data_IF_685299838121
#
_entry.id   IF_685299838121
#
_cell.length_a   1.000
_cell.length_b   1.000
_cell.length_c   1.000
_cell.angle_alpha   90.00
_cell.angle_beta   90.00
_cell.angle_gamma   90.00
#
_symmetry.space_group_name_H-M   'P 1'
#
loop_
_entity.id
_entity.type
_entity.pdbx_description
1 polymer ?
#
# COMPACT_ATOMS: atom_id res chain seq x y z
N UNK A 1 -2.45 12.19 0.88
CA UNK A 1 -3.30 12.97 1.70
C UNK A 1 -4.92 13.68 1.32
N UNK A 2 -4.74 14.75 0.67
CA UNK A 2 -5.59 15.27 -0.03
C UNK A 2 -6.74 14.37 -0.73
N UNK A 3 -5.90 14.36 -2.24
CA UNK A 3 -6.41 12.81 -3.29
C UNK A 3 -6.82 11.93 -2.02
N UNK A 4 -6.21 10.87 -1.11
CA UNK A 4 -6.77 10.11 -0.55
C UNK A 4 -8.14 10.20 0.40
N UNK A 5 -8.31 11.39 0.92
CA UNK A 5 -9.24 11.39 1.74
C UNK A 5 -10.25 11.85 0.88
N UNK A 6 -10.26 12.72 -0.18
CA UNK A 6 -11.55 12.98 -1.15
C UNK A 6 -11.96 11.45 -1.94
N UNK A 7 -10.88 10.69 -2.61
CA UNK A 7 -11.50 9.35 -2.71
C UNK A 7 -12.51 8.22 -2.18
N UNK A 8 -12.36 8.57 -0.31
CA UNK A 8 -13.37 7.51 0.46
C UNK A 8 -14.67 8.70 0.25
N UNK A 9 -14.60 9.94 -0.23
CA UNK A 9 -15.89 10.60 -0.17
C UNK A 9 -16.64 10.51 -1.64
N UNK A 10 -15.78 9.90 -2.59
CA UNK A 10 -16.16 9.07 -3.74
C UNK A 10 -16.84 7.71 -3.57
N UNK A 11 -16.03 7.18 -2.77
CA UNK A 11 -16.45 5.36 -3.20
C UNK A 11 -15.82 5.10 -1.95
N UNK A 12 -16.54 4.30 -1.18
CA UNK A 12 -16.25 3.60 0.18
C UNK A 12 -17.37 2.66 0.31
N UNK A 13 -16.85 1.71 0.58
CA UNK A 13 -17.71 0.37 1.11
C UNK A 13 -16.95 -0.60 2.45
N UNK A 14 -18.53 -0.20 3.13
CA UNK A 14 -18.39 -0.29 4.22
C UNK A 14 -18.02 -1.96 4.99
N UNK A 15 -17.05 -1.90 5.96
CA UNK A 15 -16.73 -3.53 6.09
C UNK A 15 -15.43 -3.78 5.60
N UNK A 16 -15.49 -3.42 4.29
CA UNK A 16 -13.86 -3.45 3.31
C UNK A 16 -12.92 -2.54 3.62
N UNK A 17 -12.11 -2.56 4.68
CA UNK A 17 -10.85 -1.61 4.98
C UNK A 17 -9.55 -1.66 4.00
N UNK A 18 -9.03 -2.81 3.60
CA UNK A 18 -8.27 -3.34 2.68
C UNK A 18 -8.84 -2.90 1.50
N UNK A 19 -9.82 -2.89 0.77
CA UNK A 19 -10.47 -2.48 -0.48
C UNK A 19 -10.84 -0.76 -0.37
N UNK A 20 -11.23 -0.12 0.82
CA UNK A 20 -11.18 1.26 0.69
C UNK A 20 -9.54 2.22 0.76
N UNK A 21 -8.77 1.86 1.58
CA UNK A 21 -7.43 1.93 1.72
C UNK A 21 -6.81 1.97 0.77
N UNK A 22 -6.52 0.98 0.10
CA UNK A 22 -5.93 0.19 -1.14
C UNK A 22 -6.29 1.64 -2.41
N UNK A 23 -7.74 1.51 -2.43
CA UNK A 23 -8.67 2.75 -3.48
C UNK A 23 -7.77 3.76 -3.54
N UNK A 24 -8.13 4.53 -2.56
CA UNK A 24 -8.10 5.71 -1.94
C UNK A 24 -6.14 6.04 -1.85
N UNK A 25 -5.18 4.73 -1.97
CA UNK A 25 -4.06 5.00 -2.09
C UNK A 25 -3.66 4.90 -3.68
N UNK A 26 -4.28 4.15 -4.34
CA UNK A 26 -4.18 3.97 -6.01
C UNK A 26 -4.39 5.18 -6.74
N UNK A 27 -5.57 6.25 -6.17
CA UNK A 27 -6.45 7.48 -6.20
C UNK A 27 -4.87 8.53 -5.99
N UNK A 28 -4.46 8.71 -5.13
CA UNK A 28 -3.38 9.51 -4.57
C UNK A 28 -2.65 9.29 -4.81
N UNK A 29 -1.52 8.19 -5.84
CA UNK A 29 -0.70 8.12 -6.10
C UNK A 29 -0.52 8.95 -7.77
N UNK A 30 -1.62 8.21 -7.93
CA UNK A 30 -1.81 8.42 -9.56
C UNK A 30 -2.48 9.69 -10.04
N UNK A 31 -3.18 10.49 -8.83
CA UNK A 31 -3.66 11.81 -9.00
C UNK A 31 -2.89 13.18 -8.65
N UNK A 32 -1.35 12.41 -7.47
CA UNK A 32 -0.50 13.41 -7.61
C UNK A 32 0.57 12.92 -8.95
N UNK A 33 0.33 12.31 -9.59
CA UNK A 33 1.23 12.01 -10.78
C UNK A 33 0.43 12.99 -11.86
N UNK A 34 -0.56 12.80 -12.02
CA UNK A 34 -1.72 13.56 -12.81
C UNK A 34 -1.52 14.61 -12.96
N UNK A 35 -1.92 15.34 -11.77
CA UNK A 35 -1.44 16.55 -10.67
C UNK A 35 -0.31 17.58 -11.61
N UNK A 36 0.78 16.88 -11.13
CA UNK A 36 2.39 17.45 -11.55
C UNK A 36 2.07 17.47 -13.24
N UNK A 37 1.91 15.99 -13.85
CA UNK A 37 1.77 16.47 -15.36
C UNK A 37 1.18 17.36 -16.10
N UNK A 38 -0.14 17.63 -15.54
CA UNK A 38 -1.45 18.78 -15.69
C UNK A 38 -0.50 20.13 -15.92
N UNK A 39 0.12 20.64 -14.45
CA UNK A 39 0.95 21.59 -14.11
C UNK A 39 2.00 21.78 -15.38
N UNK A 40 2.74 21.03 -15.74
CA UNK A 40 3.51 21.32 -16.70
C UNK A 40 2.93 21.41 -18.30
N UNK A 41 1.72 21.06 -18.30
CA UNK A 41 0.98 21.20 -19.67
C UNK A 41 0.93 22.64 -19.53
N UNK A 42 0.16 23.50 -18.34
CA UNK A 42 -0.14 24.69 -18.16
C UNK A 42 0.83 25.87 -18.71
N UNK A 43 1.98 25.22 -18.28
CA UNK A 43 3.34 26.21 -18.05
C UNK A 43 4.20 26.09 -19.24
N UNK A 44 3.60 25.32 -20.12
CA UNK A 44 4.21 25.19 -21.40
C UNK A 44 4.62 26.54 -22.11
N UNK A 45 5.98 26.96 -22.32
CA UNK A 45 5.81 28.28 -23.11
C UNK A 45 5.71 29.60 -22.29
N UNK A 46 5.60 29.44 -21.01
CA UNK A 46 5.71 30.40 -19.66
C UNK A 46 7.66 30.63 -19.35
N UNK A 47 7.84 31.65 -19.35
CA UNK A 47 8.88 31.98 -18.95
C UNK A 47 9.45 31.60 -17.61
N UNK A 48 10.53 30.83 -17.35
CA UNK A 48 10.69 30.54 -15.43
C UNK A 48 10.34 31.43 -14.35
N UNK A 49 10.79 32.80 -15.18
CA UNK A 49 10.39 33.75 -14.23
C UNK A 49 8.98 33.84 -13.35
N UNK A 50 7.46 33.77 -14.68
CA UNK A 50 6.49 33.78 -15.08
C UNK A 50 5.42 32.68 -14.42
N UNK A 51 6.71 31.39 -13.98
CA UNK A 51 5.94 30.34 -13.67
C UNK A 51 5.50 30.46 -12.54
N UNK A 52 3.91 30.27 -12.27
CA UNK A 52 3.83 29.71 -10.68
C UNK A 52 4.05 28.36 -10.49
N UNK A 53 5.25 29.14 -9.15
CA UNK A 53 5.41 27.48 -8.42
C UNK A 53 4.15 26.43 -7.73
N UNK A 54 4.22 25.53 -8.40
CA UNK A 54 2.95 24.45 -7.92
C UNK A 54 3.70 23.77 -6.30
N UNK A 55 2.93 23.86 -5.79
CA UNK A 55 2.89 23.42 -4.27
C UNK A 55 3.45 22.00 -4.22
N UNK A 56 3.37 21.08 -5.30
CA UNK A 56 3.55 19.80 -5.47
C UNK A 56 4.92 19.99 -6.83
N UNK A 57 5.88 19.73 -6.93
CA UNK A 57 6.87 19.37 -8.51
C UNK A 57 7.08 18.29 -8.88
N UNK A 58 8.18 17.76 -9.95
CA UNK A 58 8.51 16.61 -9.34
C UNK A 58 9.41 16.39 -8.39
N UNK A 59 10.44 17.43 -7.64
CA UNK A 59 11.31 16.87 -6.80
C UNK A 59 10.34 16.28 -5.64
N UNK A 60 9.40 17.16 -4.95
CA UNK A 60 8.23 17.05 -3.88
C UNK A 60 7.78 15.13 -4.26
N UNK A 61 7.14 15.12 -5.74
CA UNK A 61 7.11 14.13 -6.12
C UNK A 61 8.30 12.85 -6.10
N UNK A 62 9.16 12.80 -6.29
CA UNK A 62 9.71 12.10 -6.40
C UNK A 62 10.85 11.53 -4.30
N UNK A 63 10.43 12.57 -3.86
CA UNK A 63 10.43 12.70 -2.48
C UNK A 63 9.86 11.85 -1.56
N UNK A 64 8.20 12.12 -2.50
CA UNK A 64 7.06 11.49 -1.88
C UNK A 64 7.10 10.13 -2.07
N UNK A 65 7.36 9.72 -3.02
CA UNK A 65 7.73 8.36 -4.11
C UNK A 65 8.91 7.38 -3.01
N UNK A 66 9.69 8.25 -2.63
CA UNK A 66 10.98 7.51 -2.19
C UNK A 66 10.72 7.08 -0.49
N UNK A 67 9.56 8.16 0.16
CA UNK A 67 9.34 7.91 1.74
C UNK A 67 8.49 6.55 1.51
N UNK A 68 7.43 6.65 0.04
CA UNK A 68 6.17 5.66 0.43
C UNK A 68 7.03 4.38 0.41
N UNK A 69 8.29 4.04 -0.77
CA UNK A 69 8.52 2.70 -1.27
C UNK A 69 9.32 2.77 0.20
N UNK A 70 9.93 3.32 0.83
CA UNK A 70 10.94 2.78 2.20
C UNK A 70 9.93 2.16 2.82
N UNK A 71 8.53 2.70 3.03
CA UNK A 71 7.65 1.71 4.12
C UNK A 71 6.67 0.91 3.80
N UNK A 72 6.83 0.46 2.26
CA UNK A 72 6.62 -0.17 1.94
C UNK A 72 6.87 -1.33 2.23
N UNK A 73 8.05 -1.33 2.11
CA UNK A 73 9.19 -2.85 2.47
C UNK A 73 8.77 -2.92 3.78
N UNK A 74 8.56 -2.21 4.75
CA UNK A 74 8.11 -2.46 6.04
C UNK A 74 7.14 -2.99 6.36
N UNK A 75 5.85 -3.00 5.68
CA UNK A 75 4.57 -3.69 5.78
C UNK A 75 4.94 -4.69 5.15
N UNK A 76 5.65 -4.70 3.93
CA UNK A 76 5.83 -6.20 3.60
C UNK A 76 6.55 -6.87 4.23
N UNK A 77 7.61 -6.88 4.91
CA UNK A 77 8.21 -7.49 5.83
C UNK A 77 7.19 -8.00 6.87
N UNK A 78 6.55 -7.12 7.71
CA UNK A 78 5.19 -7.70 9.10
C UNK A 78 4.20 -8.30 8.04
N UNK A 79 3.60 -8.49 6.78
CA UNK A 79 3.32 -9.62 6.07
C UNK A 79 3.21 -10.85 6.31
N UNK A 80 4.50 -10.73 5.71
CA UNK A 80 5.68 -12.24 5.55
C UNK A 80 5.47 -12.65 6.61
N UNK A 81 6.23 -11.94 7.69
CA UNK A 81 6.41 -12.62 9.15
C UNK A 81 4.68 -12.80 9.77
N UNK A 82 3.53 -12.70 9.51
CA UNK A 82 2.63 -13.01 10.05
C UNK A 82 1.98 -14.15 9.53
N UNK A 83 2.24 -13.87 8.15
CA UNK A 83 1.93 -15.08 7.03
C UNK A 83 2.88 -16.68 7.53
N UNK A 84 4.43 -16.46 7.88
CA UNK A 84 5.36 -17.39 8.61
C UNK A 84 4.52 -17.73 9.65
N UNK A 85 4.56 -16.67 10.66
CA UNK A 85 4.19 -16.95 12.15
C UNK A 85 2.86 -17.75 12.35
N UNK A 86 1.49 -17.29 11.29
CA UNK A 86 0.08 -18.33 11.37
C UNK A 86 0.70 -19.80 10.58
N UNK A 87 1.41 -19.97 9.69
CA UNK A 87 2.30 -21.54 9.00
C UNK A 87 2.64 -22.37 10.67
N UNK A 88 3.76 -21.41 11.02
CA UNK A 88 4.40 -22.08 11.72
C UNK A 88 3.40 -22.74 13.38
N UNK A 89 2.64 -21.88 13.40
CA UNK A 89 1.35 -22.17 14.68
C UNK A 89 0.29 -23.50 14.00
N UNK A 90 0.28 -23.44 12.79
CA UNK A 90 -0.34 -24.48 12.36
C UNK A 90 0.17 -25.75 12.36
N UNK A 91 1.41 -26.16 12.70
CA UNK A 91 2.08 -27.31 12.70
C UNK A 91 2.83 -27.49 14.12
N UNK A 92 1.72 -27.11 15.34
CA UNK A 92 2.11 -26.85 16.35
C UNK A 92 0.38 -27.15 17.42
N UNK A 93 0.31 -28.24 17.89
CA UNK A 93 -1.38 -28.23 18.91
C UNK A 93 -1.35 -26.90 19.72
N UNK A 94 -2.46 -26.92 19.32
CA UNK A 94 -2.81 -25.32 20.18
C UNK A 94 -2.69 -25.50 21.90
N UNK A 95 -2.84 -26.94 22.50
CA UNK A 95 -2.89 -27.17 24.17
C UNK A 95 -1.00 -27.14 24.40
N UNK A 96 -0.32 -27.03 23.61
CA UNK A 96 1.37 -26.94 23.97
C UNK A 96 1.79 -25.28 23.93
N UNK A 97 1.06 -24.67 24.86
CA UNK A 97 1.32 -23.58 25.53
C UNK A 97 2.85 -22.76 25.34
N UNK A 98 3.79 -24.06 25.93
CA UNK A 98 5.15 -23.61 25.99
C UNK A 98 6.25 -23.42 24.55
N UNK A 99 5.65 -24.43 23.59
CA UNK A 99 5.98 -24.25 22.39
C UNK A 99 5.65 -23.37 21.22
N UNK A 100 3.69 -22.65 21.37
CA UNK A 100 3.50 -21.86 20.56
C UNK A 100 4.06 -20.23 21.72
N UNK A 101 4.59 -20.37 22.68
CA UNK A 101 5.53 -19.09 22.90
C UNK A 101 6.65 -19.15 22.67
N UNK A 102 7.07 -20.43 22.84
CA UNK A 102 8.74 -19.85 22.30
C UNK A 102 8.84 -20.04 20.42
N UNK A 103 7.97 -20.62 19.91
CA UNK A 103 7.70 -19.98 18.55
C UNK A 103 7.37 -18.75 17.81
N UNK A 104 6.56 -17.85 18.99
CA UNK A 104 6.13 -16.33 19.19
C UNK A 104 7.46 -15.36 19.36
N UNK A 105 8.53 -15.85 20.61
CA UNK A 105 9.47 -15.10 21.19
C UNK A 105 10.98 -15.43 19.99
N UNK A 106 10.76 -16.52 19.42
CA UNK A 106 11.63 -16.48 17.95
C UNK A 106 11.39 -15.73 17.40
N UNK A 107 9.91 -15.86 16.92
CA UNK A 107 9.52 -14.98 15.41
C UNK A 107 9.90 -13.54 15.66
N UNK A 108 9.27 -13.09 16.72
CA UNK A 108 9.47 -11.75 16.78
C UNK A 108 11.27 -10.71 16.63
N UNK A 109 11.74 -12.18 17.34
CA UNK A 109 12.90 -11.78 17.54
C UNK A 109 13.52 -11.62 15.97
N UNK A 110 13.20 -12.23 14.86
CA UNK A 110 13.87 -12.34 13.35
C UNK A 110 13.44 -11.42 12.92
N UNK A 111 11.61 -10.82 12.95
CA UNK A 111 11.38 -9.76 12.71
C UNK A 111 11.64 -8.82 12.72
N UNK A 112 12.26 -8.19 14.04
CA UNK A 112 13.67 -7.04 14.63
C UNK A 112 14.93 -7.30 13.51
N UNK A 113 15.07 -8.41 13.80
CA UNK A 113 16.63 -8.71 13.10
C UNK A 113 16.56 -8.19 11.82
N UNK A 114 15.54 -8.93 10.76
CA UNK A 114 14.69 -8.47 9.53
C UNK A 114 14.39 -6.95 9.50
N UNK A 115 14.11 -6.44 10.23
CA UNK A 115 13.77 -4.94 9.97
C UNK A 115 15.13 -3.99 10.05
N UNK A 116 15.48 -4.47 11.19
CA UNK A 116 17.17 -3.66 11.17
C UNK A 116 17.98 -4.05 10.19
N UNK A 117 17.91 -5.05 9.42
CA UNK A 117 18.72 -4.93 7.68
C UNK A 117 17.30 -4.14 7.03
N UNK A 118 16.97 -4.12 7.15
CA UNK A 118 15.76 -3.06 5.88
C UNK A 118 15.80 -1.38 6.25
N UNK A 119 16.23 -1.50 7.35
CA UNK A 119 16.27 -0.24 8.31
C UNK A 119 17.79 0.52 7.47
N UNK A 120 18.36 -0.60 7.32
CA UNK A 120 20.25 -0.27 6.97
C UNK A 120 20.42 0.17 5.49
N UNK A 121 19.50 -0.62 5.10
CA UNK A 121 18.93 -0.53 3.39
C UNK A 121 18.31 0.77 3.39
N UNK A 122 17.77 1.63 4.29
CA UNK A 122 16.93 2.58 3.45
C UNK A 122 15.78 2.76 3.76
N UNK A 123 14.95 1.72 4.20
CA UNK A 123 13.54 1.01 4.13
C UNK A 123 13.49 1.76 5.57
N UNK A 124 11.97 1.70 5.89
CA UNK A 124 11.46 2.60 7.02
C UNK A 124 11.50 4.06 7.13
N UNK A 125 10.76 4.12 8.57
CA UNK A 125 10.98 5.21 9.24
C UNK A 125 11.26 5.86 10.57
N UNK A 126 11.22 6.83 11.23
CA UNK A 126 11.68 7.00 12.65
C UNK A 126 10.43 6.55 13.55
N UNK A 127 8.96 6.18 12.74
CA UNK A 127 7.63 6.04 13.38
C UNK A 127 7.70 4.62 13.62
N UNK A 128 8.24 4.14 12.18
CA UNK A 128 8.95 2.58 12.61
C UNK A 128 9.89 2.15 13.48
N UNK A 129 11.29 2.66 13.50
CA UNK A 129 11.69 2.73 15.11
C UNK A 129 11.29 2.64 16.09
N UNK A 130 10.16 3.78 16.35
CA UNK A 130 10.15 3.52 17.70
C UNK A 130 9.12 2.04 17.73
N UNK A 131 8.13 1.80 16.87
CA UNK A 131 7.34 1.25 16.94
C UNK A 131 8.14 -0.57 17.14
N UNK A 132 9.31 -0.66 16.47
CA UNK A 132 10.05 -1.49 16.93
C UNK A 132 10.29 -2.11 17.98
N UNK A 133 10.90 -0.92 18.49
CA UNK A 133 11.49 -0.80 19.65
C UNK A 133 10.54 -1.06 21.02
N UNK A 134 9.43 -1.17 20.47
CA UNK A 134 7.80 -1.14 21.25
C UNK A 134 8.13 -2.88 21.84
N UNK A 135 6.96 -3.28 22.77
CA UNK A 135 6.93 -4.82 23.11
C UNK A 135 5.85 -4.88 21.60
N UNK A 136 6.28 -6.01 20.94
CA UNK A 136 5.29 -6.78 19.73
C UNK A 136 4.67 -7.67 20.17
N UNK A 137 4.02 -8.02 20.01
CA UNK A 137 2.86 -9.45 20.21
C UNK A 137 1.86 -9.40 18.92
N UNK A 138 1.21 -10.64 19.23
CA UNK A 138 0.19 -11.02 17.76
C UNK A 138 -0.95 -9.64 17.50
N UNK A 139 -1.45 -9.01 18.69
CA UNK A 139 -2.21 -7.65 18.10
C UNK A 139 -1.43 -6.22 17.55
N UNK A 140 -0.09 -6.69 17.98
CA UNK A 140 0.66 -5.56 17.21
C UNK A 140 0.77 -5.61 15.36
N UNK A 141 0.34 -7.11 15.25
CA UNK A 141 0.65 -7.47 13.90
C UNK A 141 -1.08 -7.05 13.04
N UNK A 142 -1.74 -7.38 13.88
CA UNK A 142 -3.15 -7.35 13.42
C UNK A 142 -3.58 -5.49 12.59
N UNK A 143 -2.57 -4.57 13.55
CA UNK A 143 -2.67 -3.03 12.74
C UNK A 143 -2.32 -3.55 11.20
N UNK A 144 -1.65 -4.50 10.56
CA UNK A 144 -1.47 -4.63 9.28
C UNK A 144 -2.29 -5.72 8.62
N UNK A 145 -2.87 -6.28 9.46
CA UNK A 145 -3.52 -7.26 8.97
C UNK A 145 -4.75 -7.29 7.71
N UNK A 146 -4.83 -6.38 7.31
CA UNK A 146 -5.55 -5.91 5.98
C UNK A 146 -4.73 -5.39 4.96
N UNK A 147 -3.65 -5.31 4.60
CA UNK A 147 -2.60 -5.14 3.94
C UNK A 147 -2.38 -6.29 2.56
N UNK A 148 -3.44 -6.83 2.59
CA UNK A 148 -3.70 -7.63 1.30
C UNK A 148 -3.83 -6.40 -0.04
N UNK A 149 -2.89 -5.40 0.26
CA UNK A 149 -3.73 -4.44 -0.67
C UNK A 149 -3.59 -3.95 -2.10
N UNK A 150 -4.74 -4.05 -2.07
CA UNK A 150 -5.16 -3.84 -3.89
C UNK A 150 -4.70 -2.75 -4.56
N UNK A 151 -3.66 -2.25 -4.44
CA UNK A 151 -3.08 -0.93 -4.92
C UNK A 151 -2.55 -1.67 -6.43
N UNK A 152 -2.19 -2.45 -6.46
CA UNK A 152 -1.90 -3.13 -8.07
C UNK A 152 -3.29 -3.22 -8.48
N UNK A 153 -4.17 -3.85 -7.79
CA UNK A 153 -5.31 -4.07 -8.83
C UNK A 153 -6.15 -3.07 -9.12
N UNK A 154 -6.25 -1.66 -8.72
CA UNK A 154 -6.48 -0.27 -8.97
C UNK A 154 -5.04 0.48 -10.29
N UNK A 155 -4.35 -0.01 -9.87
CA UNK A 155 -3.32 0.56 -10.92
C UNK A 155 -3.31 -0.11 -12.01
N UNK A 156 -3.68 -1.63 -12.13
CA UNK A 156 -4.25 -2.10 -13.30
C UNK A 156 -5.42 -1.87 -14.16
N UNK A 157 -6.56 -1.30 -13.18
CA UNK A 157 -7.93 -0.95 -13.51
C UNK A 157 -7.97 0.50 -14.11
N UNK A 158 -6.81 1.37 -13.47
CA UNK A 158 -6.65 2.74 -14.05
C UNK A 158 -5.89 2.60 -15.56
N UNK A 159 -5.34 1.49 -15.83
CA UNK A 159 -4.41 1.30 -17.19
C UNK A 159 -5.70 0.91 -18.12
N UNK A 160 -6.20 -0.09 -17.49
CA UNK A 160 -7.65 -0.45 -18.38
C UNK A 160 -8.42 0.17 -19.18
N UNK A 161 -8.45 1.20 -17.74
CA UNK A 161 -9.17 2.72 -18.50
C UNK A 161 -8.90 3.54 -19.27
N UNK A 162 -7.49 3.28 -20.06
CA UNK A 162 -6.78 3.89 -20.68
C UNK A 162 -6.28 5.28 -20.20
N UNK A 163 -6.18 5.52 -18.28
CA UNK A 163 -6.15 6.39 -17.78
C UNK A 163 -7.14 8.09 -17.70
N UNK A 164 -8.29 7.16 -18.19
CA UNK A 164 -9.77 7.97 -18.21
C UNK A 164 -10.01 7.73 -16.41
N UNK A 165 -10.17 8.99 -15.81
CA UNK A 165 -10.66 9.13 -14.14
C UNK A 165 -12.23 8.79 -14.36
N UNK A 166 -13.14 9.47 -15.39
CA UNK A 166 -14.78 8.84 -15.22
C UNK A 166 -14.36 6.92 -15.62
N UNK A 167 -14.44 6.54 -16.15
CA UNK A 167 -14.44 4.99 -16.53
C UNK A 167 -13.27 4.03 -15.05
N UNK A 168 -12.53 4.93 -14.74
CA UNK A 168 -11.88 4.02 -13.88
C UNK A 168 -12.79 4.09 -12.54
N UNK A 169 -13.12 5.72 -11.95
CA UNK A 169 -14.36 5.55 -11.19
C UNK A 169 -15.37 4.63 -11.46
N UNK A 170 -16.09 4.63 -12.24
CA UNK A 170 -17.16 3.78 -12.61
C UNK A 170 -17.00 2.24 -12.20
N UNK A 171 -15.61 2.11 -13.02
CA UNK A 171 -14.86 0.68 -12.69
C UNK A 171 -14.78 0.19 -11.28
N UNK A 172 -14.18 0.99 -10.37
CA UNK A 172 -14.30 1.06 -8.77
C UNK A 172 -15.80 0.91 -8.12
N UNK A 173 -16.39 1.53 -8.77
CA UNK A 173 -17.69 1.36 -8.30
C UNK A 173 -18.72 0.16 -8.62
N UNK A 174 -18.47 -0.23 -9.58
CA UNK A 174 -18.95 -1.36 -9.89
C UNK A 174 -18.30 -2.42 -9.16
N UNK A 175 -17.07 -2.88 -8.54
CA UNK A 175 -16.27 -3.68 -7.46
C UNK A 175 -16.79 -3.63 -5.92
N UNK A 176 -17.52 -2.39 -5.81
CA UNK A 176 -17.62 -2.26 -4.42
C UNK A 176 -19.04 -2.52 -4.49
N UNK A 177 -19.95 -2.97 -5.39
CA UNK A 177 -21.04 -3.06 -5.79
C UNK A 177 -21.28 -4.39 -5.37
N UNK A 178 -20.52 -5.68 -5.79
CA UNK A 178 -20.05 -7.07 -5.79
C UNK A 178 -20.03 -7.12 -4.09
N UNK A 179 -20.66 -8.70 -4.09
CA UNK A 179 -20.67 -9.42 -2.96
C UNK A 179 -18.90 -9.16 -2.77
N UNK A 180 -18.14 -9.70 -0.90
CA UNK A 180 -17.12 -9.84 -0.29
C UNK A 180 -16.06 -10.66 -1.36
N UNK A 181 -16.38 -11.50 -1.67
CA UNK A 181 -16.17 -13.04 -2.08
C UNK A 181 -15.94 -12.91 -3.86
N UNK A 182 -16.75 -12.17 -4.25
CA UNK A 182 -16.61 -12.02 -5.91
C UNK A 182 -15.77 -10.91 -6.14
N UNK A 183 -15.61 -9.75 -5.14
CA UNK A 183 -14.68 -8.59 -5.21
C UNK A 183 -13.07 -9.03 -5.09
N UNK A 184 -13.28 -9.84 -4.00
CA UNK A 184 -11.68 -10.47 -3.87
C UNK A 184 -11.35 -10.96 -4.84
N UNK A 185 -11.80 -11.89 -5.58
CA UNK A 185 -11.75 -12.59 -6.67
C UNK A 185 -11.38 -12.00 -7.99
N UNK A 186 -11.75 -11.33 -8.21
CA UNK A 186 -11.50 -9.95 -9.13
C UNK A 186 -10.61 -9.06 -8.62
N UNK A 187 -10.09 -8.69 -7.48
CA UNK A 187 -8.78 -7.90 -6.84
C UNK A 187 -7.99 -9.31 -7.12
N UNK A 188 -7.63 -9.87 -6.81
CA UNK A 188 -6.46 -11.25 -7.02
C UNK A 188 -6.38 -11.16 -8.29
N UNK A 189 -7.49 -11.67 -9.05
CA UNK A 189 -7.01 -11.05 -10.77
C UNK A 189 -6.11 -10.08 -11.30
N UNK A 190 -6.44 -9.35 -11.05
CA UNK A 190 -5.70 -8.07 -11.23
C UNK A 190 -4.79 -7.89 -10.52
N UNK A 191 -4.17 -8.15 -9.37
CA UNK A 191 -3.41 -7.89 -8.81
C UNK A 191 -2.22 -9.30 -9.78
N UNK A 192 -2.79 -10.26 -10.00
CA UNK A 192 -2.10 -11.57 -10.61
C UNK A 192 -1.71 -10.67 -12.17
N UNK A 193 -2.69 -10.03 -12.55
CA UNK A 193 -2.64 -9.44 -14.07
C UNK A 193 -1.27 -8.43 -13.67
N UNK A 194 -1.20 -7.55 -12.67
CA UNK A 194 -0.24 -6.80 -12.35
C UNK A 194 1.02 -7.54 -12.33
N UNK A 195 1.32 -8.47 -11.67
CA UNK A 195 2.09 -9.44 -11.33
C UNK A 195 2.79 -9.76 -12.90
N UNK A 196 1.82 -10.70 -13.64
CA UNK A 196 2.50 -11.13 -15.00
C UNK A 196 3.24 -9.92 -15.92
N UNK A 197 2.43 -8.94 -16.18
CA UNK A 197 3.02 -7.78 -17.01
C UNK A 197 4.32 -7.42 -16.28
N UNK A 198 4.74 -7.88 -15.38
CA UNK A 198 6.03 -6.82 -14.91
C UNK A 198 5.97 -5.01 -14.52
N UNK A 199 4.08 -4.98 -14.11
CA UNK A 199 3.84 -3.42 -14.39
C UNK A 199 4.18 -3.01 -12.82
N UNK A 200 5.23 -2.39 -12.62
CA UNK A 200 5.69 -1.58 -11.79
C UNK A 200 4.37 -0.34 -10.84
N UNK A 201 4.68 -0.88 -9.65
CA UNK A 201 3.29 -0.51 -8.95
C UNK A 201 3.68 0.96 -9.15
N UNK A 202 2.48 1.61 -8.72
CA UNK A 202 2.64 3.40 -9.03
C UNK A 202 3.57 4.02 -8.31
N UNK A 203 4.18 3.61 -7.36
CA UNK A 203 5.62 3.62 -6.18
C UNK A 203 6.53 3.74 -7.01
N UNK A 204 7.48 2.41 -7.96
CA UNK A 204 8.19 2.25 -8.77
C UNK A 204 8.90 2.71 -9.79
#
# INVERSE_FOLDING_TARGET
>A
LIFHELSHQHIYKRGDTAFNESFATAVELAGVKAWVAARKKTNKGVSDRDQKPAAINEKNLKHYQMVRSKNAGVVKLILEHRDKLTQAYDQVDPTNTQQLEAIKKESFAQLREAYKKLRVAGGGSKDYDRWFAAPLNNASLVLFGDYHGWVSAFDVLLKQSGGDWTSFYASVQALAELDAATRRKKLEALQELSKAKGLKQSFE
#
